data_IF_566898561488
#
_entry.id   IF_566898561488
#
_cell.length_a   1.000
_cell.length_b   1.000
_cell.length_c   1.000
_cell.angle_alpha   90.00
_cell.angle_beta   90.00
_cell.angle_gamma   90.00
#
_symmetry.space_group_name_H-M   'P 1'
#
loop_
_entity.id
_entity.type
_entity.pdbx_description
1 polymer ?
#
# COMPACT_ATOMS: atom_id res chain seq x y z
N UNK A 1 16.74 21.31 -2.71
CA UNK A 1 15.29 19.45 -3.19
C UNK A 1 14.79 20.64 -3.85
N UNK A 2 14.07 20.44 -4.75
CA UNK A 2 12.90 21.28 -5.70
C UNK A 2 11.56 20.23 -5.73
N UNK A 3 10.70 20.43 -4.33
CA UNK A 3 9.72 20.26 -4.26
C UNK A 3 8.65 20.90 -4.57
N UNK A 4 9.00 20.59 -6.24
CA UNK A 4 7.88 21.13 -7.02
C UNK A 4 7.31 19.91 -7.71
N UNK A 5 6.50 19.15 -6.77
CA UNK A 5 5.93 17.50 -7.26
C UNK A 5 4.64 18.31 -7.28
N UNK A 6 4.19 19.16 -8.17
CA UNK A 6 3.02 19.52 -8.40
C UNK A 6 2.68 19.17 -9.84
N UNK A 7 1.92 18.09 -9.53
CA UNK A 7 1.23 17.28 -11.45
C UNK A 7 0.64 18.58 -11.48
N UNK A 8 0.28 19.12 -12.89
CA UNK A 8 -0.53 20.10 -13.38
C UNK A 8 -1.45 19.51 -13.73
N UNK A 9 -2.89 20.05 -13.44
CA UNK A 9 -4.42 19.71 -13.51
C UNK A 9 -4.26 19.07 -14.90
N UNK A 10 -3.56 19.26 -16.05
CA UNK A 10 -4.10 19.24 -17.33
C UNK A 10 -3.21 17.53 -17.50
N UNK A 11 -2.78 17.44 -16.53
CA UNK A 11 -1.84 15.84 -16.85
C UNK A 11 -2.59 15.35 -15.81
N UNK A 12 -3.20 15.32 -14.79
CA UNK A 12 -4.29 14.31 -14.40
C UNK A 12 -5.46 13.31 -14.61
N UNK A 13 -5.54 13.64 -16.34
CA UNK A 13 -6.35 12.99 -17.09
C UNK A 13 -5.25 11.70 -17.19
N UNK A 14 -4.32 11.94 -18.10
CA UNK A 14 -3.26 10.99 -18.29
C UNK A 14 -2.60 9.76 -16.80
N UNK A 15 -2.41 10.62 -16.21
CA UNK A 15 -1.42 10.08 -15.27
C UNK A 15 -2.89 9.06 -14.31
N UNK A 16 -3.43 9.16 -14.20
CA UNK A 16 -5.02 8.29 -13.83
C UNK A 16 -5.23 7.40 -15.05
N UNK A 17 -5.38 7.72 -16.29
CA UNK A 17 -4.95 6.62 -17.23
C UNK A 17 -4.10 5.57 -17.38
N UNK A 18 -3.35 5.84 -16.85
CA UNK A 18 -2.13 4.87 -16.68
C UNK A 18 -2.18 4.05 -15.46
N UNK A 19 -2.70 4.65 -13.88
CA UNK A 19 -2.58 4.01 -12.94
C UNK A 19 -3.84 2.97 -13.17
N UNK A 20 -5.11 3.20 -13.86
CA UNK A 20 -6.30 2.22 -14.33
C UNK A 20 -5.53 1.30 -15.40
N UNK A 21 -4.61 1.58 -16.10
CA UNK A 21 -4.10 0.43 -17.09
C UNK A 21 -3.36 -0.20 -15.92
N UNK A 22 -2.75 0.00 -15.06
CA UNK A 22 -1.58 -1.07 -14.94
C UNK A 22 -2.54 -1.67 -13.57
N UNK A 23 -3.77 -1.10 -12.84
CA UNK A 23 -4.82 -1.82 -12.12
C UNK A 23 -5.42 -2.71 -12.74
N UNK A 24 -5.73 -2.82 -13.91
CA UNK A 24 -6.26 -3.89 -14.47
C UNK A 24 -5.83 -4.72 -15.12
N UNK A 25 -4.06 -5.05 -15.27
CA UNK A 25 -3.33 -6.26 -15.37
C UNK A 25 -3.53 -6.86 -14.52
N UNK A 26 -3.57 -8.57 -14.36
CA UNK A 26 -3.49 -9.10 -13.95
C UNK A 26 -2.97 -8.87 -12.18
N UNK A 27 -3.93 -9.01 -11.57
CA UNK A 27 -3.50 -9.02 -9.88
C UNK A 27 -1.77 -9.55 -9.58
N UNK A 28 -1.19 -8.57 -9.00
CA UNK A 28 0.42 -8.93 -8.79
C UNK A 28 0.49 -10.12 -7.35
N UNK A 29 1.19 -10.59 -8.15
CA UNK A 29 1.88 -12.01 -7.30
C UNK A 29 2.44 -11.97 -6.46
N UNK A 30 2.26 -12.75 -4.97
CA UNK A 30 2.63 -12.87 -3.83
C UNK A 30 4.14 -12.34 -3.90
N UNK A 31 5.04 -12.56 -5.14
CA UNK A 31 6.20 -12.33 -4.93
C UNK A 31 6.84 -11.04 -4.90
N UNK A 32 5.50 -10.43 -6.30
CA UNK A 32 6.04 -8.85 -6.79
C UNK A 32 5.48 -8.10 -5.91
N UNK A 33 4.41 -8.48 -4.86
CA UNK A 33 4.04 -7.63 -3.50
C UNK A 33 4.58 -7.69 -2.81
N UNK A 34 5.58 -9.10 -1.86
CA UNK A 34 6.77 -8.38 -0.97
C UNK A 34 7.58 -7.88 -1.54
N UNK A 35 8.21 -8.26 -3.08
CA UNK A 35 9.31 -7.25 -3.34
C UNK A 35 9.18 -5.68 -2.99
N UNK A 36 8.01 -5.33 -3.64
CA UNK A 36 7.30 -4.05 -3.38
C UNK A 36 7.98 -3.38 -1.82
N UNK A 37 7.28 -4.59 -0.84
CA UNK A 37 7.61 -4.18 0.54
C UNK A 37 9.09 -3.23 0.75
N UNK A 38 9.42 -4.71 0.53
CA UNK A 38 10.89 -5.16 0.72
C UNK A 38 11.55 -3.45 -0.02
N UNK A 39 11.28 -3.07 -1.19
CA UNK A 39 11.50 -1.84 -1.80
C UNK A 39 11.17 -0.76 -1.07
N UNK A 40 10.05 -0.55 -0.69
CA UNK A 40 9.60 0.29 0.18
C UNK A 40 10.10 0.49 1.62
N UNK A 41 10.01 -0.44 2.37
CA UNK A 41 10.70 -0.64 3.52
C UNK A 41 12.12 0.11 3.66
N UNK A 42 13.27 0.24 2.28
CA UNK A 42 14.47 0.09 2.19
C UNK A 42 14.71 1.80 1.99
N UNK A 43 13.62 2.15 0.92
CA UNK A 43 13.66 3.02 0.63
C UNK A 43 13.09 4.60 1.56
N UNK A 44 12.11 4.25 2.82
CA UNK A 44 12.11 4.41 3.70
C UNK A 44 12.56 4.41 4.90
N UNK A 45 13.29 3.98 4.98
CA UNK A 45 14.52 3.88 6.13
C UNK A 45 15.38 4.76 5.82
N UNK A 46 16.35 4.22 4.42
CA UNK A 46 17.61 5.58 4.02
C UNK A 46 17.02 6.62 4.18
N UNK A 47 15.59 7.16 3.46
CA UNK A 47 15.08 8.65 3.56
C UNK A 47 14.62 8.93 4.77
N UNK A 48 14.82 8.43 5.81
CA UNK A 48 13.96 8.19 7.17
C UNK A 48 14.37 10.05 8.19
N UNK A 49 15.75 10.15 8.21
CA UNK A 49 16.11 11.39 8.37
C UNK A 49 15.78 12.53 7.56
N UNK A 50 15.70 12.25 6.41
CA UNK A 50 15.34 13.48 5.49
C UNK A 50 14.04 14.05 5.42
N UNK A 51 12.90 13.16 5.47
CA UNK A 51 11.23 13.39 5.75
C UNK A 51 11.35 13.66 7.29
N UNK A 52 12.20 13.30 8.25
CA UNK A 52 11.82 14.35 9.47
C UNK A 52 12.42 15.65 9.33
N UNK A 53 13.46 15.71 8.79
CA UNK A 53 13.84 16.87 8.61
C UNK A 53 12.48 17.89 7.44
N UNK A 54 12.39 17.38 6.51
CA UNK A 54 11.08 17.90 6.06
C UNK A 54 9.89 18.01 6.82
N UNK A 55 9.24 17.03 7.50
CA UNK A 55 8.14 17.22 8.59
C UNK A 55 8.13 18.36 9.65
N UNK A 56 9.66 18.35 10.28
CA UNK A 56 10.18 19.38 11.29
C UNK A 56 9.88 20.86 10.40
N UNK A 57 10.07 21.00 9.28
CA UNK A 57 10.29 22.35 8.54
C UNK A 57 8.74 22.74 8.35
N UNK A 58 8.29 21.77 7.91
CA UNK A 58 6.36 21.77 7.83
C UNK A 58 5.94 21.71 8.95
N UNK A 59 5.66 21.70 9.67
CA UNK A 59 4.53 21.16 11.25
C UNK A 59 5.49 21.78 12.76
N UNK A 60 6.93 22.68 12.64
CA UNK A 60 7.12 23.58 13.85
C UNK A 60 7.12 23.76 15.07
N UNK A 61 6.10 22.98 15.67
CA UNK A 61 5.66 22.98 17.02
C UNK A 61 5.30 21.89 17.62
N UNK A 62 5.77 20.57 17.29
CA UNK A 62 5.68 19.46 18.58
C UNK A 62 6.75 18.91 19.17
N UNK A 63 7.14 18.29 20.49
CA UNK A 63 8.17 17.54 20.68
C UNK A 63 8.39 17.04 20.25
N UNK A 64 9.83 17.36 19.01
CA UNK A 64 10.52 16.17 17.86
C UNK A 64 10.85 15.31 17.71
N UNK A 65 11.31 14.86 19.01
CA UNK A 65 11.80 13.30 18.78
C UNK A 65 10.78 12.52 19.33
N UNK A 66 9.76 12.34 19.91
CA UNK A 66 9.23 11.21 20.65
C UNK A 66 8.79 10.82 20.00
N UNK A 67 7.50 11.93 18.63
CA UNK A 67 6.03 11.79 18.70
C UNK A 67 6.46 11.19 16.90
N UNK A 68 7.66 11.88 16.42
CA UNK A 68 8.31 11.45 15.00
C UNK A 68 8.96 9.80 14.88
N UNK A 69 10.33 10.25 16.00
CA UNK A 69 10.80 8.70 15.66
C UNK A 69 9.42 7.67 16.51
N UNK A 70 8.48 7.52 16.85
CA UNK A 70 7.50 6.52 16.90
C UNK A 70 6.54 6.95 15.48
N UNK A 71 5.81 8.17 14.78
CA UNK A 71 5.38 7.85 13.59
C UNK A 71 6.18 6.96 12.33
N UNK A 72 8.01 7.71 12.19
CA UNK A 72 8.45 7.37 11.51
C UNK A 72 8.53 5.43 11.29
N UNK A 73 8.56 5.30 12.95
CA UNK A 73 8.91 3.27 13.10
C UNK A 73 7.67 2.87 12.99
N UNK A 74 6.56 3.84 13.25
CA UNK A 74 4.89 3.13 12.92
C UNK A 74 4.35 2.83 11.61
N UNK A 75 5.05 3.32 10.28
CA UNK A 75 4.98 3.18 9.12
C UNK A 75 5.97 2.17 9.10
N UNK A 76 7.32 1.88 9.52
CA UNK A 76 8.15 0.70 9.24
C UNK A 76 7.96 -0.59 10.14
N UNK A 77 7.18 -0.26 10.86
CA UNK A 77 6.60 -1.16 11.83
C UNK A 77 5.28 -2.48 11.09
N UNK A 78 4.24 -1.25 10.39
CA UNK A 78 2.97 -1.86 9.35
C UNK A 78 3.63 -2.09 8.55
N UNK A 79 4.51 -1.55 7.54
CA UNK A 79 5.57 -2.42 6.78
C UNK A 79 5.86 -4.01 6.96
N UNK A 80 6.43 -3.87 8.21
CA UNK A 80 6.86 -5.52 9.00
C UNK A 80 5.60 -5.98 9.20
N UNK A 81 4.27 -5.73 9.75
CA UNK A 81 3.28 -6.19 9.79
C UNK A 81 3.04 -6.95 8.73
N UNK A 82 2.74 -5.76 7.38
CA UNK A 82 1.76 -6.48 6.16
C UNK A 82 2.69 -7.33 5.71
N UNK A 83 4.52 -7.59 5.78
CA UNK A 83 5.17 -8.90 5.26
C UNK A 83 4.85 -9.86 5.47
N UNK A 84 4.80 -9.81 7.27
CA UNK A 84 4.64 -11.21 8.34
C UNK A 84 2.90 -12.28 7.76
N UNK A 85 1.97 -10.92 6.77
CA UNK A 85 0.70 -11.53 7.33
C UNK A 85 -0.26 -11.69 5.73
N UNK A 86 0.73 -11.00 4.44
CA UNK A 86 0.38 -10.71 3.35
C UNK A 86 0.22 -11.84 2.55
N UNK A 87 0.76 -12.89 2.76
CA UNK A 87 0.79 -14.61 2.61
C UNK A 87 -0.89 -15.31 3.29
N UNK A 88 -1.04 -15.06 3.83
CA UNK A 88 -2.30 -15.62 5.18
C UNK A 88 -3.47 -14.82 3.94
N UNK A 89 -3.93 -13.50 4.39
CA UNK A 89 -4.49 -12.65 3.43
C UNK A 89 -4.87 -12.93 2.21
N UNK A 90 -4.03 -13.00 1.43
CA UNK A 90 -3.88 -13.59 -0.12
C UNK A 90 -5.03 -14.99 -0.56
N UNK A 91 -4.53 -15.59 0.70
CA UNK A 91 -4.74 -17.25 0.41
C UNK A 91 -6.59 -17.49 -0.36
N UNK A 92 -7.15 -17.76 -0.97
CA UNK A 92 -8.58 -17.76 -1.35
C UNK A 92 -9.26 -18.22 -0.35
N UNK A 93 -10.00 -17.45 0.40
CA UNK A 93 -11.21 -18.27 1.70
C UNK A 93 -12.71 -19.04 0.66
N UNK A 94 -12.76 -20.48 0.89
CA UNK A 94 -13.68 -21.06 0.85
C UNK A 94 -14.63 -20.44 1.45
N UNK A 95 -15.70 -19.72 0.86
CA UNK A 95 -17.07 -19.76 1.61
C UNK A 95 -17.93 -20.80 1.46
N UNK A 96 -18.40 -21.29 2.39
CA UNK A 96 -19.07 -22.15 2.27
C UNK A 96 -20.64 -21.13 1.93
N UNK A 97 -20.76 -21.84 0.73
CA UNK A 97 -22.45 -21.64 0.29
C UNK A 97 -23.52 -22.17 0.69
N UNK A 98 -24.42 -21.02 1.11
CA UNK A 98 -26.12 -21.83 1.50
C UNK A 98 -26.08 -23.17 0.83
N UNK A 99 -26.78 -24.00 1.69
CA UNK A 99 -26.74 -25.34 0.45
C UNK A 99 -27.80 -25.23 -0.39
N UNK A 100 -29.17 -24.42 -0.99
CA UNK A 100 -29.50 -23.84 -2.38
C UNK A 100 -28.70 -24.06 -3.04
N UNK A 101 -27.39 -23.72 -2.96
CA UNK A 101 -26.67 -23.56 -4.49
C UNK A 101 -25.53 -24.77 -4.90
N UNK A 102 -25.71 -25.64 -3.79
CA UNK A 102 -25.37 -27.34 -4.10
C UNK A 102 -25.75 -27.46 -5.45
N UNK A 103 -25.03 -27.80 -7.10
CA UNK A 103 -23.40 -28.27 -6.73
C UNK A 103 -22.52 -27.69 -7.12
N UNK A 104 -22.80 -26.10 -7.35
CA UNK A 104 -21.81 -24.84 -8.01
C UNK A 104 -21.28 -24.43 -6.54
N UNK A 105 -20.39 -24.72 -5.96
CA UNK A 105 -19.30 -24.58 -5.15
C UNK A 105 -18.57 -23.15 -5.66
N UNK A 106 -18.99 -22.11 -5.60
CA UNK A 106 -18.28 -20.82 -5.92
C UNK A 106 -17.77 -20.60 -5.12
N UNK A 107 -15.82 -20.29 -5.42
CA UNK A 107 -14.73 -20.09 -5.23
C UNK A 107 -14.12 -18.31 -4.73
N UNK A 108 -15.00 -17.97 -3.58
CA UNK A 108 -14.66 -16.21 -3.95
C UNK A 108 -13.16 -16.26 -3.48
N UNK A 109 -12.24 -16.22 -4.23
CA UNK A 109 -11.03 -15.42 -3.90
C UNK A 109 -11.40 -14.01 -3.36
N UNK A 110 -10.58 -13.51 -2.09
CA UNK A 110 -10.99 -12.13 -1.60
C UNK A 110 -10.24 -11.45 -2.63
N UNK A 111 -10.45 -10.61 -3.92
CA UNK A 111 -9.77 -9.98 -4.44
C UNK A 111 -10.15 -8.31 -3.65
N UNK A 112 -9.25 -7.77 -2.94
CA UNK A 112 -9.52 -6.48 -2.18
C UNK A 112 -9.54 -5.57 -3.15
N UNK A 113 -9.88 -5.58 -4.50
CA UNK A 113 -10.21 -4.40 -5.56
C UNK A 113 -11.56 -4.87 -6.07
N UNK A 114 -12.31 -5.96 -6.43
CA UNK A 114 -13.32 -5.96 -6.58
C UNK A 114 -14.40 -5.66 -6.36
N UNK A 115 -14.94 -4.55 -5.11
CA UNK A 115 -15.35 -3.71 -4.71
C UNK A 115 -16.12 -2.59 -5.21
N UNK A 116 -14.96 -1.96 -6.00
CA UNK A 116 -15.13 -0.49 -6.39
C UNK A 116 -15.12 -0.76 -7.69
N UNK A 117 -16.49 -1.50 -8.68
CA UNK A 117 -16.75 -0.67 -9.91
C UNK A 117 -18.48 -0.84 -9.66
#
# INVERSE_FOLDING_TARGET
MDINYVTPIAELPERLAVLRAQQRRAPRSLEERLGDLHDLRAALRLNLPELVRAMDADFGTRSRHESMLSDGMTVLRDIDHLLSHLKSWMRPKRRLLHPLFWPRAASCAISPWAWWV
#
